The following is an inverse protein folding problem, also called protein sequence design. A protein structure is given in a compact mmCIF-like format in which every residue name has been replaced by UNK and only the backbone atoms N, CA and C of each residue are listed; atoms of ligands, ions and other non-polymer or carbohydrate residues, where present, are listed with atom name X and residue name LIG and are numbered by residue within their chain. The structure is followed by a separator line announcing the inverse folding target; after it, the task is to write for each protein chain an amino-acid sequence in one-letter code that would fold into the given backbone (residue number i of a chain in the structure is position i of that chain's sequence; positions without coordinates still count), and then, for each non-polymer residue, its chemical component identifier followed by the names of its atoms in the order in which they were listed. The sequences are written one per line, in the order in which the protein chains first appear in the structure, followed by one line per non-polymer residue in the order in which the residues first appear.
data_IF_257047477202
#
_entry.id   IF_257047477202
#
_cell.length_a   1.000
_cell.length_b   1.000
_cell.length_c   1.000
_cell.angle_alpha   90.00
_cell.angle_beta   90.00
_cell.angle_gamma   90.00
#
_symmetry.space_group_name_H-M   'P 1'
#
loop_
_entity.id
_entity.type
_entity.pdbx_description
1 polymer ?
#
# COMPACT_ATOMS: atom_id res chain seq x y z
N UNK A 1 -12.55 -14.77 12.08
CA UNK A 1 -10.92 -13.86 11.85
C UNK A 1 -11.36 -12.54 11.80
N UNK A 2 -11.37 -11.31 11.61
CA UNK A 2 -11.07 -10.25 11.93
C UNK A 2 -10.16 -9.69 11.15
N UNK A 3 -9.77 -9.01 9.93
CA UNK A 3 -8.95 -8.49 9.52
C UNK A 3 -8.76 -7.32 9.27
N UNK A 4 -7.95 -6.19 10.42
CA UNK A 4 -7.99 -5.13 9.90
C UNK A 4 -7.32 -4.73 9.27
N UNK A 5 -7.29 -3.65 8.64
CA UNK A 5 -6.56 -3.31 7.42
C UNK A 5 -5.89 -1.83 7.64
N UNK A 6 -4.60 -1.53 7.29
CA UNK A 6 -3.86 -0.17 7.70
C UNK A 6 -4.54 1.15 6.88
N UNK A 7 -5.17 0.63 5.89
CA UNK A 7 -6.01 1.75 5.07
C UNK A 7 -7.19 0.97 4.22
N UNK A 8 -8.18 1.63 3.85
CA UNK A 8 -9.24 1.44 3.66
C UNK A 8 -9.34 1.57 1.86
N UNK A 9 -10.27 0.71 0.80
CA UNK A 9 -10.82 1.43 -0.58
C UNK A 9 -11.42 2.73 -0.74
N UNK A 10 -11.06 3.62 -0.92
CA UNK A 10 -11.26 4.96 -0.88
C UNK A 10 -10.42 6.08 -0.43
N UNK A 11 -9.54 5.50 0.94
CA UNK A 11 -8.96 6.31 1.41
C UNK A 11 -7.58 6.71 0.55
N UNK A 12 -7.53 8.11 0.44
CA UNK A 12 -6.17 9.11 0.17
C UNK A 12 -4.82 8.55 0.92
N UNK A 13 -3.94 8.12 0.63
CA UNK A 13 -2.14 7.57 1.25
C UNK A 13 -1.41 8.18 0.12
N UNK A 14 -0.20 8.68 0.79
CA UNK A 14 1.17 8.82 0.48
C UNK A 14 2.10 8.03 0.75
N UNK A 15 2.70 7.37 -0.50
CA UNK A 15 3.63 6.85 -0.89
C UNK A 15 5.42 6.82 -2.21
N UNK A 16 5.97 6.38 -2.12
CA UNK A 16 7.28 6.67 -2.76
C UNK A 16 6.81 6.11 -4.21
N UNK A 17 6.78 6.73 -5.26
CA UNK A 17 6.77 5.70 -6.30
C UNK A 17 7.69 6.80 -7.38
N UNK A 18 8.40 5.93 -8.12
CA UNK A 18 9.92 6.45 -8.79
C UNK A 18 10.69 7.79 -8.76
N UNK A 19 11.04 7.55 -7.13
CA UNK A 19 11.71 8.21 -6.14
C UNK A 19 11.06 9.96 -6.06
N UNK A 20 9.68 9.61 -6.20
CA UNK A 20 9.03 11.16 -5.70
C UNK A 20 7.43 10.21 -5.02
N UNK A 21 7.51 11.22 -4.20
CA UNK A 21 6.31 11.48 -3.06
C UNK A 21 5.10 10.86 -4.07
N UNK A 22 4.06 10.38 -3.97
CA UNK A 22 2.85 9.74 -4.84
C UNK A 22 1.73 9.38 -4.04
N UNK A 23 0.87 10.52 -4.27
CA UNK A 23 -0.68 10.88 -3.71
C UNK A 23 -1.74 9.64 -4.67
N UNK A 24 -2.25 8.81 -3.67
CA UNK A 24 -3.20 8.45 -4.92
C UNK A 24 -4.31 7.58 -3.53
N UNK A 25 -5.53 7.27 -4.53
CA UNK A 25 -6.65 6.75 -3.80
C UNK A 25 -6.61 5.25 -3.95
N UNK A 26 -6.42 4.47 -2.60
CA UNK A 26 -6.95 3.00 -2.85
C UNK A 26 -8.09 2.38 -3.06
N UNK A 27 -7.60 1.62 -4.29
CA UNK A 27 -9.27 1.41 -5.37
C UNK A 27 -9.69 -0.18 -4.92
N UNK A 28 -8.38 -0.85 -3.68
CA UNK A 28 -8.95 -2.05 -3.29
C UNK A 28 -7.22 -2.61 -1.90
N UNK A 29 -7.69 -3.30 -1.42
CA UNK A 29 -6.61 -3.74 -0.22
C UNK A 29 -6.82 -5.01 -0.61
N UNK A 30 -5.56 -5.72 -0.84
CA UNK A 30 -5.11 -7.48 -1.12
C UNK A 30 -4.34 -8.03 -0.16
N UNK A 31 -5.06 -8.84 0.87
CA UNK A 31 -4.75 -9.69 1.50
C UNK A 31 -3.75 -10.85 1.23
N UNK A 32 -2.41 -10.95 1.28
CA UNK A 32 -1.92 -12.28 0.85
C UNK A 32 -1.50 -13.36 2.17
N UNK A 33 -2.01 -14.64 2.19
CA UNK A 33 -1.78 -15.33 3.24
C UNK A 33 -0.71 -16.21 2.63
N UNK A 34 0.72 -16.20 3.71
CA UNK A 34 1.58 -17.25 3.01
C UNK A 34 1.47 -18.43 4.60
N UNK A 35 1.63 -19.73 4.07
CA UNK A 35 1.65 -20.44 5.03
C UNK A 35 2.57 -21.95 4.62
N UNK A 36 3.80 -21.98 4.73
CA UNK A 36 4.53 -22.97 4.33
C UNK A 36 3.95 -23.93 5.63
N UNK A 37 3.23 -25.08 5.55
CA UNK A 37 3.21 -26.76 6.60
C UNK A 37 2.31 -26.38 7.99
N UNK A 38 1.92 -25.26 7.90
CA UNK A 38 0.48 -25.20 9.23
C UNK A 38 1.17 -24.84 10.45
N UNK A 39 0.43 -24.59 11.52
CA UNK A 39 -0.94 -23.78 11.62
C UNK A 39 -0.61 -22.58 11.72
N UNK A 40 -1.64 -21.51 11.30
CA UNK A 40 -1.96 -19.62 11.31
C UNK A 40 -1.01 -19.72 12.19
N UNK A 41 0.31 -19.42 11.77
CA UNK A 41 1.34 -17.90 12.07
C UNK A 41 1.05 -17.32 11.03
N UNK A 42 0.65 -17.22 9.41
CA UNK A 42 0.77 -16.77 8.49
C UNK A 42 1.24 -15.44 8.22
N UNK A 43 2.55 -15.39 7.34
CA UNK A 43 2.64 -13.69 7.12
C UNK A 43 1.56 -13.38 6.36
N UNK A 44 0.87 -12.73 6.82
CA UNK A 44 -0.01 -11.54 5.77
C UNK A 44 0.48 -10.53 5.25
N UNK A 45 0.79 -10.22 3.91
CA UNK A 45 0.87 -8.62 3.65
C UNK A 45 -0.40 -8.38 3.28
N UNK A 46 -0.19 -7.02 3.68
CA UNK A 46 -1.41 -5.84 2.76
C UNK A 46 -0.93 -5.15 2.33
N UNK A 47 -1.48 -5.29 0.94
CA UNK A 47 -0.98 -4.84 -0.95
C UNK A 47 -1.98 -3.70 -0.59
N UNK A 48 -1.84 -2.11 -1.11
CA UNK A 48 -2.91 -1.25 -1.26
C UNK A 48 -2.54 -1.26 -3.20
N UNK A 49 -3.71 -1.29 -3.73
CA UNK A 49 -4.02 -1.27 -4.88
C UNK A 49 -4.43 0.47 -5.37
N UNK A 50 -4.01 0.87 -6.66
CA UNK A 50 -4.11 2.16 -6.94
C UNK A 50 -4.29 1.56 -8.64
N UNK A 51 -5.75 2.59 -9.26
CA UNK A 51 -6.36 1.89 -10.82
C UNK A 51 -5.56 3.51 -11.83
N UNK A 52 -4.48 3.21 -12.39
CA UNK A 52 -4.53 4.48 -12.77
C UNK A 52 -5.16 4.16 -14.66
N UNK A 53 -5.44 5.01 -15.13
CA UNK A 53 -6.05 4.61 -17.11
C UNK A 53 -4.74 5.49 -17.50
N UNK A 54 -4.56 4.78 -18.47
CA UNK A 54 -3.40 5.62 -19.11
C UNK A 54 -3.91 5.79 -20.56
N UNK A 55 -4.82 5.34 -21.34
CA UNK A 55 -5.59 5.97 -22.61
C UNK A 55 -7.38 5.43 -22.64
N UNK A 56 -7.59 5.88 -23.30
CA UNK A 56 -9.57 5.76 -23.87
C UNK A 56 -9.69 4.18 -24.08
N UNK A 57 -8.87 3.32 -23.86
CA UNK A 57 -9.19 1.63 -24.20
C UNK A 57 -9.23 1.02 -22.88
N UNK A 58 -10.10 1.69 -21.75
CA UNK A 58 -10.84 0.55 -20.87
C UNK A 58 -10.00 -0.21 -20.18
N UNK A 59 -8.67 -0.92 -20.22
CA UNK A 59 -8.06 -1.74 -18.99
C UNK A 59 -7.30 -1.15 -18.47
N UNK A 60 -7.62 -0.62 -17.09
CA UNK A 60 -6.93 0.03 -16.13
C UNK A 60 -5.45 -0.59 -15.44
N UNK A 61 -4.95 -0.09 -15.68
CA UNK A 61 -3.64 -0.22 -15.00
C UNK A 61 -3.79 -0.88 -13.62
N UNK A 62 -3.02 -1.41 -13.13
CA UNK A 62 -2.92 -1.65 -11.50
C UNK A 62 -1.42 -1.12 -11.41
N UNK A 63 -0.82 -0.31 -10.08
CA UNK A 63 0.09 -0.45 -9.13
C UNK A 63 -0.30 -1.08 -8.00
N UNK A 64 0.20 -1.72 -7.38
CA UNK A 64 0.35 -2.17 -6.09
C UNK A 64 1.79 -1.52 -4.96
N UNK A 65 1.27 -1.53 -3.87
CA UNK A 65 2.08 -0.74 -2.67
C UNK A 65 1.68 -1.29 -1.46
N UNK A 66 2.93 -1.50 -0.90
CA UNK A 66 3.21 -2.45 0.35
C UNK A 66 2.37 -1.14 1.50
N UNK A 67 1.42 -1.58 2.17
CA UNK A 67 -0.08 -0.95 3.32
C UNK A 67 1.55 -0.23 3.89
N UNK A 68 2.36 -0.97 4.59
CA UNK A 68 3.50 -0.82 5.26
C UNK A 68 4.53 0.76 5.25
N UNK A 69 4.53 0.73 3.52
CA UNK A 69 5.44 1.89 3.10
C UNK A 69 4.08 2.65 2.41
N UNK A 70 2.95 2.89 3.13
CA UNK A 70 2.08 3.76 2.60
C UNK A 70 1.67 4.82 3.93
N UNK A 71 1.23 6.10 3.93
CA UNK A 71 0.87 7.09 4.93
C UNK A 71 0.09 8.08 5.05
N UNK A 72 -0.73 8.37 5.78
CA UNK A 72 -2.05 9.39 5.60
C UNK A 72 -1.16 10.71 5.15
N UNK A 73 -0.77 11.15 5.67
CA UNK A 73 -0.06 12.44 5.20
C UNK A 73 1.56 12.53 4.53
N UNK A 74 1.32 13.34 3.83
CA UNK A 74 2.94 13.35 3.03
C UNK A 74 3.78 13.94 4.53
N UNK A 75 3.70 14.31 5.20
CA UNK A 75 4.41 14.74 6.63
C UNK A 75 5.38 13.26 6.70
N UNK A 76 4.15 12.77 6.98
CA UNK A 76 4.52 11.21 7.73
C UNK A 76 5.29 9.93 6.50
N UNK A 77 5.19 10.08 5.43
CA UNK A 77 6.72 9.90 4.48
C UNK A 77 7.49 10.40 4.44
N UNK A 78 7.37 11.15 4.23
CA UNK A 78 8.96 12.51 4.59
C UNK A 78 9.55 12.05 5.93
N UNK A 79 8.73 12.11 7.04
CA UNK A 79 9.55 11.67 8.72
C UNK A 79 10.10 10.43 8.40
N UNK A 80 9.41 9.21 7.36
CA UNK A 80 10.04 8.36 7.57
C UNK A 80 10.97 8.11 6.36
N UNK A 81 11.34 8.86 5.68
CA UNK A 81 12.28 8.82 4.70
C UNK A 81 14.17 9.45 5.21
N UNK A 82 13.65 10.88 6.18
CA UNK A 82 14.55 11.33 6.52
C UNK A 82 14.50 11.12 8.20
N UNK A 83 13.71 10.64 8.88
CA UNK A 83 14.07 10.35 10.11
C UNK A 83 14.68 8.61 10.69
N UNK A 84 14.20 8.27 10.14
CA UNK A 84 14.53 6.07 10.17
C UNK A 84 15.89 5.96 10.06
N UNK A 85 16.90 6.95 10.39
CA UNK A 85 18.16 6.43 9.70
C UNK A 85 19.27 6.69 11.11
N UNK A 86 18.61 7.09 12.41
CA UNK A 86 18.92 7.58 13.51
C UNK A 86 18.79 6.25 14.59
N UNK A 87 19.40 4.93 14.05
CA UNK A 87 18.95 3.95 15.00
C UNK A 87 20.42 3.17 15.01
#
# INVERSE_FOLDING_TARGET
MEYSTKFNPGDEVWTMSQNKPHQFRVAAVEITLSAPNAPMRGRSTEILVELINTAPRNNPHRLTFDAQACFATKQELIDHLFNSGNG
#
